data_IF_293302042039
#
_entry.id   IF_293302042039
#
_cell.length_a   1.000
_cell.length_b   1.000
_cell.length_c   1.000
_cell.angle_alpha   90.00
_cell.angle_beta   90.00
_cell.angle_gamma   90.00
#
_symmetry.space_group_name_H-M   'P 1'
#
loop_
_entity.id
_entity.type
_entity.pdbx_description
1 polymer ?
#
# COMPACT_ATOMS: atom_id res chain seq x y z
N UNK A 1 -29.68 -5.59 -31.83
CA UNK A 1 -29.46 -3.95 -31.28
C UNK A 1 -29.80 -3.18 -30.61
N UNK A 2 -31.39 -3.50 -30.03
CA UNK A 2 -31.86 -2.93 -28.63
C UNK A 2 -30.99 -3.11 -27.38
N UNK A 3 -30.71 -4.24 -27.34
CA UNK A 3 -29.59 -4.71 -25.45
C UNK A 3 -28.76 -4.05 -26.00
N UNK A 4 -28.06 -3.56 -26.47
CA UNK A 4 -26.69 -2.97 -26.81
C UNK A 4 -26.38 -1.80 -26.55
N UNK A 5 -27.90 -0.84 -27.24
CA UNK A 5 -28.34 0.09 -26.90
C UNK A 5 -28.62 0.55 -25.26
N UNK A 6 -29.36 -0.33 -25.09
CA UNK A 6 -29.60 -0.33 -23.64
C UNK A 6 -28.94 0.01 -22.62
N UNK A 7 -27.74 -1.15 -22.97
CA UNK A 7 -26.10 -1.37 -22.21
C UNK A 7 -25.23 0.17 -22.21
N UNK A 8 -25.57 0.53 -23.16
CA UNK A 8 -24.48 1.68 -23.48
C UNK A 8 -25.61 2.93 -23.11
N UNK A 9 -26.72 2.66 -22.54
CA UNK A 9 -26.95 4.36 -22.17
C UNK A 9 -27.10 3.94 -20.65
N UNK A 10 -27.41 2.61 -19.82
CA UNK A 10 -27.29 2.07 -18.35
C UNK A 10 -25.79 3.08 -18.43
N UNK A 11 -24.60 2.28 -18.93
CA UNK A 11 -22.82 2.34 -18.57
C UNK A 11 -22.79 4.12 -18.88
N UNK A 12 -23.29 4.82 -19.20
CA UNK A 12 -23.50 6.27 -19.59
C UNK A 12 -24.03 7.24 -18.37
N UNK A 13 -25.35 6.93 -17.63
CA UNK A 13 -25.92 7.39 -16.46
C UNK A 13 -25.18 6.85 -15.24
N UNK A 14 -24.35 5.53 -14.93
CA UNK A 14 -23.35 5.13 -14.38
C UNK A 14 -21.97 6.01 -14.21
N UNK A 15 -22.01 6.15 -15.53
CA UNK A 15 -20.55 7.47 -15.76
C UNK A 15 -20.81 8.84 -15.04
N UNK A 16 -22.34 9.22 -15.27
CA UNK A 16 -22.88 10.40 -15.30
C UNK A 16 -22.51 10.81 -13.48
N UNK A 17 -22.87 9.76 -12.71
CA UNK A 17 -23.20 9.46 -11.24
C UNK A 17 -21.58 9.17 -10.90
N UNK A 18 -20.97 8.28 -11.32
CA UNK A 18 -19.72 7.97 -10.93
C UNK A 18 -18.66 9.03 -10.57
N UNK A 19 -18.28 9.60 -11.87
CA UNK A 19 -17.25 10.60 -12.42
C UNK A 19 -17.32 11.81 -11.34
N UNK A 20 -18.65 12.77 -10.74
CA UNK A 20 -18.46 13.36 -9.74
C UNK A 20 -17.95 12.89 -8.40
N UNK A 21 -18.92 11.72 -7.90
CA UNK A 21 -18.26 11.05 -6.97
C UNK A 21 -16.93 10.48 -6.38
N UNK A 22 -16.28 10.28 -7.74
CA UNK A 22 -14.89 9.75 -7.60
C UNK A 22 -14.33 11.42 -7.78
N UNK A 23 -14.67 12.04 -8.20
CA UNK A 23 -13.96 13.65 -8.03
C UNK A 23 -13.72 14.09 -6.40
N UNK A 24 -15.35 14.06 -6.02
CA UNK A 24 -15.61 14.25 -4.27
C UNK A 24 -14.53 13.59 -3.46
N UNK A 25 -14.69 12.11 -3.46
CA UNK A 25 -14.23 10.90 -2.69
C UNK A 25 -12.07 11.54 -3.40
N UNK A 26 -12.01 11.77 -4.32
CA UNK A 26 -10.40 12.50 -4.01
C UNK A 26 -10.02 13.34 -3.56
N UNK A 27 -10.96 14.51 -3.86
CA UNK A 27 -10.54 15.60 -3.01
C UNK A 27 -10.81 16.31 -1.27
N UNK A 28 -11.74 15.29 -1.03
CA UNK A 28 -11.83 14.23 0.44
C UNK A 28 -10.53 14.01 1.11
N UNK A 29 -9.96 12.44 0.30
CA UNK A 29 -8.83 12.08 0.19
C UNK A 29 -7.33 12.92 0.50
N UNK A 30 -7.61 14.05 -0.23
CA UNK A 30 -6.49 15.03 -0.46
C UNK A 30 -6.64 15.89 0.61
N UNK A 31 -7.53 15.80 1.58
CA UNK A 31 -7.26 16.95 2.82
C UNK A 31 -6.46 16.44 3.90
N UNK A 32 -6.71 14.65 3.77
CA UNK A 32 -6.39 14.01 4.52
C UNK A 32 -4.51 13.45 4.29
N UNK A 33 -4.30 12.95 3.06
CA UNK A 33 -3.21 12.55 2.34
C UNK A 33 -2.41 14.06 2.00
N UNK A 34 -1.40 13.88 2.48
CA UNK A 34 -0.56 15.03 1.89
C UNK A 34 -0.01 14.60 1.02
N UNK A 35 0.03 15.79 -0.51
CA UNK A 35 1.00 15.77 -1.60
C UNK A 35 2.31 15.34 -1.23
N UNK A 36 3.06 14.72 -2.38
CA UNK A 36 4.45 14.99 -2.50
C UNK A 36 5.28 16.61 -2.59
N UNK A 37 5.98 16.82 -1.60
CA UNK A 37 6.39 18.30 -2.14
C UNK A 37 7.13 18.80 -2.94
N UNK A 38 6.67 19.71 -4.06
CA UNK A 38 7.55 19.84 -4.92
C UNK A 38 8.74 19.79 -5.65
N UNK A 39 9.38 20.21 -4.17
CA UNK A 39 10.73 20.35 -3.62
C UNK A 39 11.62 18.91 -3.28
N UNK A 40 10.94 17.84 -3.25
CA UNK A 40 11.15 16.61 -2.78
C UNK A 40 12.06 15.80 -3.57
N UNK A 41 13.29 15.33 -3.62
CA UNK A 41 14.38 14.64 -4.46
C UNK A 41 14.07 13.53 -4.23
N UNK A 42 13.05 12.92 -5.10
CA UNK A 42 12.96 11.22 -5.30
C UNK A 42 13.76 10.41 -5.59
N UNK A 43 13.94 9.11 -4.98
CA UNK A 43 15.03 8.16 -5.18
C UNK A 43 13.81 7.25 -6.23
N UNK A 44 15.00 6.97 -6.50
CA UNK A 44 14.32 5.55 -7.78
C UNK A 44 14.91 4.47 -7.57
N UNK A 45 14.64 2.97 -8.26
CA UNK A 45 15.32 2.14 -8.03
C UNK A 45 16.32 1.96 -9.20
N UNK A 46 15.90 2.47 -10.23
CA UNK A 46 17.01 2.49 -11.33
C UNK A 46 18.18 3.47 -11.43
N UNK A 47 17.86 4.10 -10.02
CA UNK A 47 19.47 4.89 -10.10
C UNK A 47 20.52 3.92 -9.78
N UNK A 48 21.76 3.89 -10.04
CA UNK A 48 22.80 3.55 -10.00
C UNK A 48 23.51 3.55 -8.75
N UNK A 49 23.37 4.97 -8.38
CA UNK A 49 23.72 5.34 -6.69
C UNK A 49 22.88 4.85 -5.46
N UNK A 50 22.09 4.50 -5.79
CA UNK A 50 20.72 3.81 -4.78
C UNK A 50 21.63 2.48 -4.86
N UNK A 51 21.27 1.13 -5.99
CA UNK A 51 21.99 0.32 -5.97
C UNK A 51 23.08 0.17 -5.46
N UNK A 52 24.28 1.04 -5.72
CA UNK A 52 25.56 0.66 -5.17
C UNK A 52 25.70 1.20 -3.50
N UNK A 53 24.61 1.69 -3.29
CA UNK A 53 24.92 2.57 -1.65
C UNK A 53 24.57 1.30 -0.70
N UNK A 54 25.22 0.33 -0.40
CA UNK A 54 24.73 -0.86 0.50
C UNK A 54 24.85 0.10 1.82
N UNK A 55 25.76 0.85 3.06
CA UNK A 55 25.90 1.39 4.00
C UNK A 55 25.86 -0.34 5.12
N UNK A 56 25.52 0.24 6.23
CA UNK A 56 25.04 -0.52 7.29
C UNK A 56 23.64 -1.79 7.02
N UNK A 57 23.06 -3.07 7.66
CA UNK A 57 22.53 -3.54 7.69
C UNK A 57 21.19 -4.24 8.79
N UNK A 58 20.57 -3.71 9.07
CA UNK A 58 19.29 -4.36 9.84
C UNK A 58 18.97 -5.41 10.32
N UNK A 59 18.63 -6.34 11.13
CA UNK A 59 18.71 -7.53 11.30
C UNK A 59 17.14 -7.78 11.27
N UNK A 60 16.41 -7.93 10.20
CA UNK A 60 14.31 -7.70 10.35
C UNK A 60 14.03 -9.54 10.93
N UNK A 61 15.24 -10.61 11.23
CA UNK A 61 14.81 -11.86 11.33
C UNK A 61 13.72 -12.40 12.57
N UNK A 62 13.74 -11.28 13.57
CA UNK A 62 12.77 -11.34 14.48
C UNK A 62 11.35 -11.20 13.70
N UNK A 63 11.47 -9.67 12.76
CA UNK A 63 10.00 -9.50 12.23
C UNK A 63 9.31 -10.66 11.14
N UNK A 64 10.49 -10.97 10.59
CA UNK A 64 10.06 -12.24 9.68
C UNK A 64 9.90 -13.48 9.88
N UNK A 65 9.89 -13.85 11.77
CA UNK A 65 9.58 -14.89 12.01
C UNK A 65 8.26 -14.39 12.62
N UNK A 66 8.18 -13.63 13.28
CA UNK A 66 6.61 -13.24 13.60
C UNK A 66 5.37 -13.04 12.53
N UNK A 67 6.12 -13.11 11.34
CA UNK A 67 5.29 -12.76 9.81
C UNK A 67 5.04 -14.32 9.88
N UNK A 68 6.28 -15.26 9.65
CA UNK A 68 6.25 -16.59 9.11
C UNK A 68 5.03 -17.31 9.89
N UNK A 69 4.53 -17.03 10.87
CA UNK A 69 3.79 -17.45 12.15
C UNK A 69 2.78 -17.13 12.12
N UNK A 70 2.41 -16.10 12.17
CA UNK A 70 0.69 -15.09 12.34
C UNK A 70 0.30 -15.00 10.89
N UNK A 71 0.97 -14.82 9.72
CA UNK A 71 0.63 -14.02 8.47
C UNK A 71 0.35 -15.63 7.74
N UNK A 72 -0.94 -15.47 6.91
CA UNK A 72 -0.94 -16.81 5.74
C UNK A 72 -1.73 -16.27 4.96
N UNK A 73 -1.46 -16.27 3.73
CA UNK A 73 -2.41 -15.63 3.01
C UNK A 73 -2.44 -13.78 2.49
N UNK A 74 -2.06 -13.70 3.06
CA UNK A 74 -1.82 -12.07 3.70
C UNK A 74 -2.92 -11.61 4.71
N UNK A 75 -3.71 -12.56 5.22
CA UNK A 75 -4.30 -12.60 6.40
C UNK A 75 -3.42 -12.82 7.83
N UNK A 76 -4.16 -11.92 8.84
CA UNK A 76 -3.22 -12.24 10.17
C UNK A 76 -3.92 -12.76 11.53
N UNK A 77 -3.70 -13.31 12.12
CA UNK A 77 -3.49 -13.58 13.55
C UNK A 77 -3.25 -13.39 14.30
N UNK A 78 -3.96 -11.56 14.73
CA UNK A 78 -3.81 -10.75 15.63
C UNK A 78 -3.91 -11.34 16.67
N UNK A 79 -4.70 -12.54 16.73
CA UNK A 79 -4.47 -13.43 18.57
C UNK A 79 -3.60 -13.47 19.08
N UNK A 80 -2.81 -14.21 18.15
CA UNK A 80 -1.48 -15.16 18.42
C UNK A 80 -0.56 -14.04 18.16
N UNK A 81 -0.11 -13.28 17.08
CA UNK A 81 0.80 -12.47 17.44
C UNK A 81 0.57 -11.17 18.56
N UNK A 82 -0.46 -11.18 19.20
CA UNK A 82 -0.74 -10.02 20.30
C UNK A 82 0.11 -10.98 21.56
N UNK A 83 0.49 -11.91 21.46
CA UNK A 83 0.75 -13.03 22.25
C UNK A 83 2.32 -13.04 22.24
N UNK A 84 2.69 -12.50 20.90
CA UNK A 84 4.78 -12.86 20.72
C UNK A 84 5.50 -11.77 21.17
N UNK A 85 6.13 -12.11 21.70
CA UNK A 85 6.74 -11.61 22.73
C UNK A 85 7.55 -11.00 21.71
N UNK A 86 7.80 -11.55 19.87
CA UNK A 86 9.27 -11.06 19.23
C UNK A 86 8.52 -9.77 18.19
N UNK A 87 7.15 -9.51 18.89
CA UNK A 87 7.00 -8.42 18.25
C UNK A 87 7.38 -7.17 18.66
N UNK A 88 7.24 -7.04 20.12
CA UNK A 88 8.47 -6.32 21.19
C UNK A 88 9.39 -6.24 20.77
N UNK A 89 10.38 -6.92 20.81
CA UNK A 89 12.25 -7.04 20.47
C UNK A 89 12.27 -6.35 19.33
N UNK A 90 10.92 -6.28 18.45
CA UNK A 90 11.59 -6.19 16.51
C UNK A 90 11.38 -4.35 17.12
N UNK A 91 10.21 -4.18 17.53
CA UNK A 91 10.03 -3.07 17.82
C UNK A 91 11.05 -1.98 18.19
N UNK A 92 11.57 -2.38 19.47
CA UNK A 92 12.37 -1.96 20.47
C UNK A 92 14.30 -2.03 19.27
N UNK A 93 14.22 -2.93 18.97
CA UNK A 93 15.39 -2.89 17.61
C UNK A 93 15.35 -1.69 16.71
N UNK A 94 13.93 -1.91 16.45
CA UNK A 94 14.29 -1.20 15.29
C UNK A 94 14.34 0.70 15.68
N UNK A 95 14.16 1.20 16.96
CA UNK A 95 13.59 2.05 17.89
C UNK A 95 15.13 2.88 18.04
N UNK A 96 16.07 1.54 18.31
CA UNK A 96 17.59 2.33 18.17
C UNK A 96 18.54 2.19 16.99
N UNK A 97 17.99 1.80 15.72
CA UNK A 97 18.71 1.80 14.35
C UNK A 97 19.28 3.40 14.60
N UNK A 98 20.47 3.39 13.71
CA UNK A 98 21.14 4.32 13.40
C UNK A 98 20.50 4.93 11.95
N UNK A 99 19.66 5.21 11.42
CA UNK A 99 19.23 5.51 9.89
C UNK A 99 20.71 6.17 9.08
N UNK A 100 21.35 6.89 9.75
CA UNK A 100 22.32 7.66 8.82
C UNK A 100 23.68 6.94 8.06
N UNK A 101 23.33 5.58 9.16
CA UNK A 101 24.35 4.49 8.79
C UNK A 101 23.54 3.86 7.35
N UNK A 102 22.50 3.77 7.25
CA UNK A 102 21.94 2.85 6.04
C UNK A 102 21.74 3.41 4.65
N UNK A 103 22.31 2.29 4.10
CA UNK A 103 22.08 2.78 2.49
C UNK A 103 20.64 3.12 1.87
N UNK A 104 20.54 3.55 0.92
CA UNK A 104 18.95 3.71 0.80
C UNK A 104 17.70 2.32 0.57
N UNK A 105 18.50 1.56 0.22
CA UNK A 105 17.52 0.38 0.03
C UNK A 105 17.35 -0.21 1.58
N UNK A 106 18.07 0.25 2.57
CA UNK A 106 17.94 -0.84 3.53
C UNK A 106 17.43 0.38 4.62
N UNK A 107 17.12 1.73 4.03
CA UNK A 107 16.46 3.08 5.11
C UNK A 107 14.88 2.38 4.30
N UNK A 108 14.54 1.85 3.12
CA UNK A 108 13.55 1.91 2.32
C UNK A 108 12.61 0.26 3.05
N UNK A 109 13.82 -0.65 3.17
CA UNK A 109 12.94 -1.74 3.90
C UNK A 109 13.04 -1.76 5.35
N UNK A 110 13.44 -0.62 5.92
CA UNK A 110 13.37 -0.33 7.16
C UNK A 110 11.97 0.43 7.68
N UNK A 111 11.28 0.93 6.91
CA UNK A 111 10.57 1.76 6.91
C UNK A 111 9.42 1.49 6.48
N UNK A 112 9.08 0.33 6.01
CA UNK A 112 8.36 -0.79 5.52
C UNK A 112 8.03 -1.37 6.21
N UNK A 113 9.00 -2.32 6.74
CA UNK A 113 8.88 -3.27 7.77
C UNK A 113 8.36 -2.39 9.04
N UNK A 114 8.77 -0.98 9.17
CA UNK A 114 8.18 -0.31 10.69
C UNK A 114 7.00 -0.23 10.57
N UNK A 115 6.48 0.34 9.09
CA UNK A 115 4.73 0.78 9.03
C UNK A 115 4.18 -0.48 9.45
N UNK A 116 4.54 -1.88 8.55
CA UNK A 116 3.89 -3.12 9.23
C UNK A 116 3.55 -3.96 10.51
N UNK A 117 4.89 -3.35 11.21
CA UNK A 117 4.66 -3.52 12.40
C UNK A 117 4.05 -2.69 13.72
N UNK A 118 4.32 -1.23 13.02
CA UNK A 118 3.80 -0.57 13.95
C UNK A 118 1.88 -0.61 13.32
N UNK A 119 1.54 -0.66 12.78
CA UNK A 119 0.29 -1.37 12.12
C UNK A 119 -0.31 -2.68 13.23
N UNK A 120 0.65 -3.54 12.95
CA UNK A 120 -0.05 -4.55 13.42
C UNK A 120 -0.16 -3.98 15.35
N UNK A 121 1.32 -3.88 15.71
CA UNK A 121 1.46 -3.10 17.09
C UNK A 121 -0.19 -2.23 17.66
N UNK A 122 -0.71 -1.57 16.82
CA UNK A 122 -1.81 -1.19 16.95
C UNK A 122 -2.95 -1.62 16.97
N UNK A 123 -3.02 -2.63 16.06
CA UNK A 123 -4.14 -3.60 16.19
C UNK A 123 -4.21 -4.79 17.47
N UNK A 124 -2.88 -5.16 17.87
CA UNK A 124 -2.66 -6.01 18.52
C UNK A 124 -3.11 -5.32 20.21
N UNK A 125 -2.48 -4.15 20.32
CA UNK A 125 -2.25 -3.53 21.60
C UNK A 125 -3.76 -2.69 22.05
N UNK A 126 -4.65 -2.22 20.57
CA UNK A 126 -5.74 -1.38 20.56
C UNK A 126 -7.41 -2.32 20.94
N UNK A 127 -6.95 -3.48 19.84
CA UNK A 127 -7.61 -4.28 19.85
C UNK A 127 -9.49 -3.58 19.21
N UNK A 128 -9.27 -2.97 17.89
CA UNK A 128 -10.53 -2.54 17.47
C UNK A 128 -11.70 -3.77 16.86
N UNK A 129 -13.00 -3.76 17.05
CA UNK A 129 -13.82 -4.69 17.26
C UNK A 129 -14.18 -5.17 15.53
N UNK A 130 -14.09 -3.82 14.85
CA UNK A 130 -14.22 -4.55 13.14
C UNK A 130 -13.25 -3.85 12.43
N UNK A 131 -12.81 -2.36 12.65
CA UNK A 131 -11.59 -1.92 11.44
C UNK A 131 -10.61 -1.15 12.59
N UNK A 132 -9.65 -0.96 12.13
CA UNK A 132 -8.44 0.23 12.17
C UNK A 132 -9.42 1.25 12.65
N UNK A 133 -10.43 2.20 11.50
CA UNK A 133 -10.98 2.97 11.32
C UNK A 133 -12.08 3.16 13.24
N UNK A 134 -12.27 1.83 14.11
CA UNK A 134 -12.79 2.13 15.22
C UNK A 134 -11.78 2.93 16.13
N UNK A 135 -10.75 2.75 16.05
CA UNK A 135 -9.73 3.83 16.51
C UNK A 135 -9.47 5.09 16.56
N UNK A 136 -10.56 5.73 15.07
CA UNK A 136 -10.48 6.76 14.91
C UNK A 136 -11.82 7.76 15.19
N UNK A 137 -11.23 8.98 15.68
CA UNK A 137 -12.51 9.90 16.56
C UNK A 137 -12.95 10.78 15.06
N UNK A 138 -13.62 11.91 15.59
CA UNK A 138 -14.02 12.78 14.73
C UNK A 138 -12.97 13.94 14.62
N UNK A 139 -12.59 14.01 15.56
CA UNK A 139 -10.92 15.18 15.65
C UNK A 139 -10.11 14.72 15.96
N UNK A 140 -9.79 13.05 15.69
CA UNK A 140 -8.57 12.34 15.56
C UNK A 140 -8.07 11.16 14.92
N UNK A 141 -7.45 11.31 14.11
CA UNK A 141 -7.30 10.10 13.27
C UNK A 141 -6.01 9.14 13.43
N UNK A 142 -6.66 7.64 13.81
CA UNK A 142 -5.47 6.78 14.52
C UNK A 142 -3.99 7.21 13.68
N UNK A 143 -4.00 7.55 12.00
CA UNK A 143 -3.07 7.42 11.53
C UNK A 143 -2.18 8.49 12.01
N UNK A 144 -2.45 9.65 12.33
CA UNK A 144 -1.60 10.89 12.98
C UNK A 144 -1.40 10.92 14.44
N UNK A 145 -1.72 9.57 15.38
CA UNK A 145 -1.11 9.21 16.64
C UNK A 145 0.34 8.65 16.61
N UNK A 146 0.99 9.06 17.41
CA UNK A 146 1.84 8.14 18.05
C UNK A 146 1.76 7.22 18.26
N UNK A 147 2.33 6.08 17.52
CA UNK A 147 2.77 4.58 17.96
C UNK A 147 3.97 3.88 18.15
N UNK A 148 4.54 4.43 17.95
CA UNK A 148 6.21 4.20 18.31
C UNK A 148 7.16 5.02 18.02
N UNK A 149 8.44 4.02 17.95
CA UNK A 149 9.58 5.12 17.39
C UNK A 149 10.52 4.21 16.10
N UNK A 150 11.30 5.20 15.00
CA UNK A 150 11.70 4.53 14.34
C UNK A 150 13.18 4.73 13.77
N UNK A 151 14.59 4.33 14.43
CA UNK A 151 15.81 4.94 14.50
C UNK A 151 15.70 6.71 15.16
N UNK A 152 15.47 6.48 16.32
CA UNK A 152 15.22 7.38 17.64
C UNK A 152 14.27 8.55 17.54
N UNK A 153 13.07 8.33 16.54
CA UNK A 153 12.30 9.08 16.05
C UNK A 153 10.96 8.35 16.56
N UNK A 154 10.26 9.61 17.52
CA UNK A 154 8.67 8.93 17.54
C UNK A 154 7.97 9.13 16.44
N UNK A 155 6.97 8.36 15.80
CA UNK A 155 6.45 8.68 14.63
C UNK A 155 5.00 7.71 14.73
N UNK A 156 4.03 8.67 14.25
CA UNK A 156 3.00 8.06 13.38
C UNK A 156 2.84 7.20 12.03
N UNK A 157 1.82 6.81 11.97
CA UNK A 157 1.61 5.76 10.76
C UNK A 157 1.72 6.82 9.31
N UNK A 158 1.12 7.65 9.18
CA UNK A 158 1.39 8.58 8.69
C UNK A 158 2.52 9.88 8.40
N UNK A 159 3.60 9.39 9.67
CA UNK A 159 5.31 10.24 9.53
C UNK A 159 5.94 9.03 8.44
N UNK A 160 6.07 7.47 8.91
CA UNK A 160 6.28 6.88 8.01
C UNK A 160 5.82 6.53 6.47
N UNK A 161 4.91 6.51 6.69
CA UNK A 161 4.08 6.82 5.07
C UNK A 161 4.54 8.03 4.24
N UNK A 162 4.24 9.05 4.75
CA UNK A 162 4.78 10.05 3.86
C UNK A 162 5.66 10.47 4.10
N UNK A 163 6.64 10.91 4.91
CA UNK A 163 8.00 11.59 5.39
C UNK A 163 8.56 10.76 4.96
N UNK A 164 8.88 9.46 5.41
CA UNK A 164 9.76 8.57 5.06
C UNK A 164 9.82 7.62 3.88
N UNK A 165 8.66 7.16 3.80
CA UNK A 165 8.64 6.40 2.23
C UNK A 165 8.07 7.26 1.29
N UNK A 166 6.92 8.02 0.74
CA UNK A 166 6.25 8.89 -0.39
C UNK A 166 7.08 9.59 -0.64
N UNK A 167 7.30 10.30 0.16
CA UNK A 167 8.36 11.98 0.03
C UNK A 167 9.99 11.83 -0.24
N UNK A 168 10.41 10.31 -0.11
CA UNK A 168 11.63 9.89 -0.55
C UNK A 168 11.46 9.33 -1.64
N UNK A 169 10.79 8.62 -2.43
CA UNK A 169 10.93 7.38 -3.41
C UNK A 169 9.75 7.88 -4.63
N UNK A 170 9.95 7.83 -5.78
CA UNK A 170 9.39 8.23 -6.86
C UNK A 170 8.81 6.44 -7.42
N UNK A 171 8.82 5.63 -6.29
CA UNK A 171 8.52 4.12 -6.29
C UNK A 171 6.76 3.63 -5.89
N UNK A 172 6.00 3.87 -6.94
CA UNK A 172 4.37 3.45 -6.53
C UNK A 172 4.07 2.62 -5.89
N UNK A 173 5.16 1.31 -5.84
CA UNK A 173 5.42 0.04 -5.51
C UNK A 173 5.38 -0.23 -4.02
N UNK A 174 5.61 0.70 -3.27
CA UNK A 174 5.34 0.83 -2.20
C UNK A 174 4.10 1.13 -1.36
N UNK A 175 2.97 1.44 -2.43
CA UNK A 175 1.45 1.06 -1.43
C UNK A 175 1.30 -0.45 -1.78
N UNK A 176 2.26 -1.44 -2.15
CA UNK A 176 1.59 -2.64 -1.92
C UNK A 176 2.83 -3.77 -1.18
N UNK A 177 3.63 -2.67 -0.49
CA UNK A 177 4.28 -3.08 0.81
C UNK A 177 4.27 -2.42 1.81
N UNK A 178 2.97 -1.39 1.84
CA UNK A 178 2.77 -0.96 3.38
C UNK A 178 1.10 -1.52 3.60
N UNK A 179 0.46 -1.99 4.81
CA UNK A 179 -0.61 -2.27 5.25
C UNK A 179 -1.24 -2.06 6.63
N UNK A 180 -2.39 -1.50 5.99
CA UNK A 180 -3.59 -0.68 6.56
C UNK A 180 -4.16 -1.21 7.60
N UNK A 181 -3.86 -2.63 7.75
CA UNK A 181 -5.08 -3.64 8.14
C UNK A 181 -6.16 -3.87 7.72
N UNK A 182 -6.49 -3.53 6.83
CA UNK A 182 -8.06 -3.96 6.05
C UNK A 182 -8.26 -4.65 5.06
N UNK A 183 -8.90 -5.06 4.58
CA UNK A 183 -9.15 -6.34 4.10
C UNK A 183 -9.29 -6.01 2.35
N UNK A 184 -9.82 -5.08 2.18
CA UNK A 184 -9.46 -4.26 1.16
C UNK A 184 -8.17 -3.57 0.65
N UNK A 185 -6.82 -3.75 1.82
CA UNK A 185 -5.44 -3.67 1.80
C UNK A 185 -4.92 -4.55 0.41
N UNK A 186 -3.88 -4.07 0.35
CA UNK A 186 -2.78 -4.99 -0.41
C UNK A 186 -2.67 -5.70 0.82
N UNK A 187 -2.44 -7.29 0.57
CA UNK A 187 -2.40 -8.25 1.28
C UNK A 187 -1.07 -8.07 2.01
N UNK A 188 -0.95 -8.69 3.74
CA UNK A 188 0.77 -8.45 4.04
C UNK A 188 1.34 -9.39 3.57
N UNK A 189 2.90 -8.79 3.51
CA UNK A 189 3.78 -10.08 3.47
C UNK A 189 4.29 -10.67 4.67
N UNK A 190 4.08 -12.36 4.49
CA UNK A 190 4.51 -13.35 5.02
C UNK A 190 6.22 -13.71 5.39
N UNK A 191 6.56 -12.28 5.09
CA UNK A 191 8.11 -12.10 5.26
C UNK A 191 8.61 -10.85 5.22
N UNK A 192 9.72 -10.26 5.74
CA UNK A 192 10.41 -9.33 5.96
C UNK A 192 10.82 -8.43 4.92
N UNK A 193 11.10 -7.47 4.41
CA UNK A 193 11.38 -6.96 3.46
C UNK A 193 13.16 -6.41 4.27
N UNK A 194 14.07 -6.95 3.13
CA UNK A 194 15.72 -6.86 3.17
C UNK A 194 15.98 -5.81 2.48
N UNK A 195 16.91 -4.58 2.47
CA UNK A 195 17.15 -3.49 2.04
C UNK A 195 18.35 -4.08 1.00
N UNK A 196 18.58 -5.23 0.34
CA UNK A 196 19.49 -5.76 -0.64
C UNK A 196 19.25 -5.32 -2.31
N UNK A 197 20.03 -5.42 -3.18
CA UNK A 197 19.64 -5.31 -4.51
C UNK A 197 18.46 -5.94 -5.05
N UNK A 198 17.83 -6.96 -4.65
CA UNK A 198 16.72 -8.00 -4.96
C UNK A 198 15.12 -6.79 -4.44
N UNK A 199 15.88 -5.92 -3.41
CA UNK A 199 14.35 -5.27 -3.18
C UNK A 199 13.21 -4.82 -4.19
N UNK A 200 13.57 -4.18 -5.19
CA UNK A 200 12.94 -3.61 -5.82
C UNK A 200 12.27 -4.91 -6.70
N UNK A 201 12.74 -5.67 -7.11
CA UNK A 201 12.12 -7.16 -7.43
C UNK A 201 10.96 -7.49 -6.86
N UNK A 202 11.18 -7.43 -5.42
CA UNK A 202 10.70 -8.28 -4.83
C UNK A 202 9.03 -7.53 -4.18
N UNK A 203 9.35 -6.25 -4.31
CA UNK A 203 8.17 -4.84 -4.40
C UNK A 203 7.45 -5.23 -5.86
N UNK A 204 8.43 -4.85 -6.79
CA UNK A 204 7.15 -5.09 -8.14
C UNK A 204 6.65 -6.32 -8.17
N UNK A 205 6.89 -7.76 -7.46
CA UNK A 205 6.63 -8.83 -7.62
C UNK A 205 5.21 -9.21 -6.72
N UNK A 206 5.29 -7.77 -5.47
CA UNK A 206 4.49 -7.58 -4.69
C UNK A 206 3.15 -6.82 -5.60
N UNK A 207 3.84 -5.82 -6.52
CA UNK A 207 2.44 -5.16 -6.58
C UNK A 207 1.51 -6.28 -7.73
N UNK A 208 2.70 -6.89 -8.71
CA UNK A 208 1.86 -7.37 -9.35
C UNK A 208 1.10 -8.28 -8.93
N UNK A 209 0.94 -9.09 -7.64
CA UNK A 209 0.08 -9.85 -7.02
C UNK A 209 -0.86 -9.19 -6.36
N UNK A 210 -0.65 -7.96 -6.02
CA UNK A 210 -1.84 -7.06 -5.88
C UNK A 210 -2.59 -6.77 -7.25
N UNK A 211 -2.49 -6.76 -8.02
CA UNK A 211 -2.86 -6.36 -9.50
C UNK A 211 -3.83 -7.69 -10.07
N UNK A 212 -3.06 -8.63 -9.64
CA UNK A 212 -3.73 -9.68 -9.79
C UNK A 212 -5.39 -10.36 -9.39
N UNK A 213 -5.19 -9.73 -7.91
CA UNK A 213 -6.66 -9.74 -7.09
C UNK A 213 -7.23 -8.98 -7.79
N UNK A 214 -8.68 -9.69 -8.49
CA UNK A 214 -9.90 -9.22 -9.08
C UNK A 214 -10.86 -8.88 -7.87
N UNK A 215 -10.71 -9.02 -6.57
CA UNK A 215 -11.25 -8.41 -5.73
C UNK A 215 -10.88 -7.14 -5.76
N UNK A 216 -9.76 -6.55 -5.04
CA UNK A 216 -9.25 -5.44 -4.58
C UNK A 216 -8.19 -4.70 -5.35
N UNK A 217 -7.42 -4.90 -6.10
CA UNK A 217 -6.86 -4.38 -7.40
C UNK A 217 -6.92 -4.43 -8.64
N UNK A 218 -7.30 -4.83 -9.02
CA UNK A 218 -7.80 -4.55 -10.43
C UNK A 218 -8.36 -5.92 -11.53
N UNK A 219 -9.45 -5.24 -11.68
CA UNK A 219 -10.18 -5.83 -12.62
C UNK A 219 -10.81 -5.57 -14.25
N UNK A 220 -10.28 -6.26 -15.50
CA UNK A 220 -10.49 -5.73 -16.86
C UNK A 220 -11.98 -6.44 -17.13
N UNK A 221 -13.11 -5.26 -17.73
CA UNK A 221 -14.04 -5.78 -18.80
C UNK A 221 -13.51 -5.68 -19.75
N UNK A 222 -13.03 -6.04 -20.57
CA UNK A 222 -12.61 -5.84 -22.11
C UNK A 222 -13.99 -6.06 -23.00
N UNK A 223 -14.91 -6.45 -22.70
CA UNK A 223 -16.25 -6.44 -23.28
C UNK A 223 -17.12 -5.12 -23.33
N UNK A 224 -16.93 -4.41 -22.00
CA UNK A 224 -17.53 -3.48 -21.39
C UNK A 224 -16.53 -2.40 -21.63
N UNK A 225 -15.35 -2.59 -22.26
CA UNK A 225 -13.74 -1.52 -21.82
C UNK A 225 -14.00 -0.47 -20.96
N UNK A 226 -14.26 -1.65 -19.55
CA UNK A 226 -14.20 -0.95 -18.47
C UNK A 226 -13.16 -1.54 -17.25
N UNK A 227 -12.21 -0.80 -16.61
CA UNK A 227 -11.09 -1.27 -15.79
C UNK A 227 -11.13 -0.48 -14.60
N UNK A 228 -11.53 -1.61 -13.61
CA UNK A 228 -12.06 -1.46 -11.97
C UNK A 228 -10.49 -1.60 -11.35
N UNK A 229 -9.97 -0.17 -10.72
CA UNK A 229 -8.80 -0.38 -10.21
C UNK A 229 -9.48 -0.40 -8.19
N UNK A 230 -8.42 -1.11 -7.36
CA UNK A 230 -8.40 -0.42 -5.77
C UNK A 230 -8.47 1.03 -5.70
N UNK A 231 -9.14 1.86 -4.57
CA UNK A 231 -9.22 2.75 -3.88
C UNK A 231 -7.99 3.60 -3.53
N UNK A 232 -6.84 2.76 -3.48
CA UNK A 232 -5.50 3.54 -3.65
C UNK A 232 -5.21 3.55 -4.52
N UNK A 233 -5.57 3.83 -5.98
CA UNK A 233 -5.25 4.56 -6.85
C UNK A 233 -6.11 5.45 -7.49
N UNK A 234 -7.17 5.57 -6.74
CA UNK A 234 -8.00 7.16 -6.49
C UNK A 234 -7.43 7.63 -5.14
N UNK A 235 -6.94 7.37 -4.26
CA UNK A 235 -6.79 8.30 -3.17
C UNK A 235 -5.55 8.83 -3.53
N UNK A 236 -4.37 8.04 -3.98
CA UNK A 236 -2.97 8.21 -4.01
C UNK A 236 -2.92 8.47 -5.47
N UNK A 237 -3.44 9.04 -6.47
CA UNK A 237 -3.73 9.10 -8.16
C UNK A 237 -2.39 10.09 -8.30
N UNK A 238 -1.65 11.03 -7.30
CA UNK A 238 -0.69 11.68 -7.83
C UNK A 238 0.53 10.70 -7.77
N UNK A 239 0.41 10.39 -7.04
CA UNK A 239 2.16 8.81 -6.65
C UNK A 239 2.07 7.86 -8.19
N UNK A 240 0.96 7.76 -8.70
CA UNK A 240 0.72 7.34 -9.56
C UNK A 240 0.94 7.81 -11.23
N UNK A 241 1.48 9.35 -10.98
CA UNK A 241 1.22 10.34 -11.93
C UNK A 241 2.05 10.14 -13.13
N UNK A 242 3.55 10.06 -12.25
CA UNK A 242 4.87 9.57 -12.93
C UNK A 242 4.81 8.77 -13.96
N UNK A 243 3.89 7.33 -13.73
CA UNK A 243 4.01 6.21 -14.57
C UNK A 243 2.97 6.87 -15.52
N UNK A 244 2.28 7.89 -15.41
CA UNK A 244 1.41 8.19 -16.55
C UNK A 244 -0.48 7.53 -16.06
N UNK A 245 -0.55 7.86 -14.81
CA UNK A 245 -1.62 7.54 -14.38
C UNK A 245 -1.80 5.97 -14.13
N UNK A 246 -3.32 5.74 -13.72
CA UNK A 246 -3.58 4.76 -12.93
C UNK A 246 -3.78 3.37 -14.01
N UNK A 247 -4.02 3.53 -15.49
CA UNK A 247 -3.95 2.45 -16.38
C UNK A 247 -2.87 2.29 -17.00
N UNK A 248 -1.60 3.28 -17.11
CA UNK A 248 -0.34 3.12 -17.72
C UNK A 248 0.06 2.81 -16.81
N UNK A 249 0.32 2.86 -15.53
CA UNK A 249 0.77 2.13 -14.64
C UNK A 249 0.61 0.92 -14.49
N UNK A 250 -0.40 0.09 -14.52
CA UNK A 250 -1.41 -0.96 -14.45
C UNK A 250 -0.29 -1.80 -15.70
N UNK A 251 -0.86 -1.68 -16.57
CA UNK A 251 -0.13 -2.24 -18.56
C UNK A 251 0.85 -2.09 -18.09
N UNK A 252 1.95 -1.61 -16.93
CA UNK A 252 3.43 -1.65 -16.86
C UNK A 252 3.89 -2.45 -15.89
N UNK A 253 2.89 -2.43 -14.93
CA UNK A 253 3.63 -3.16 -13.58
C UNK A 253 2.41 -4.64 -13.68
N UNK A 254 1.81 -4.86 -13.96
CA UNK A 254 0.76 -6.11 -14.34
C UNK A 254 0.93 -7.24 -15.73
N UNK A 255 1.73 -7.63 -15.96
CA UNK A 255 2.49 -8.27 -17.01
C UNK A 255 1.30 -9.52 -17.55
N UNK A 256 0.69 -10.23 -16.48
CA UNK A 256 -0.35 -10.98 -16.30
C UNK A 256 -1.87 -10.32 -16.94
N UNK A 257 -2.43 -9.52 -16.20
CA UNK A 257 -3.64 -8.58 -16.90
C UNK A 257 -3.13 -7.85 -18.08
N UNK A 258 -1.69 -7.61 -18.17
CA UNK A 258 -2.11 -6.84 -19.53
C UNK A 258 -1.85 -7.56 -21.11
N UNK A 259 -2.33 -8.62 -21.01
CA UNK A 259 -2.61 -9.26 -21.97
C UNK A 259 -3.88 -8.84 -22.44
N UNK A 260 -4.54 -8.78 -21.04
CA UNK A 260 -6.33 -8.16 -21.49
C UNK A 260 -6.28 -6.48 -21.75
N UNK A 261 -5.32 -6.10 -21.24
CA UNK A 261 -5.25 -4.41 -21.43
C UNK A 261 -5.30 -4.15 -23.28
N UNK A 262 -4.49 -4.91 -23.69
CA UNK A 262 -4.37 -5.20 -25.40
C UNK A 262 -5.42 -5.19 -26.09
N UNK A 263 -6.29 -5.98 -25.30
CA UNK A 263 -7.90 -6.13 -25.97
C UNK A 263 -8.76 -4.56 -26.04
N UNK A 264 -8.57 -3.91 -24.99
CA UNK A 264 -9.15 -3.00 -24.35
C UNK A 264 -8.35 -1.47 -24.94
N UNK A 265 -9.39 -0.55 -24.82
CA UNK A 265 -9.21 1.27 -25.61
C UNK A 265 -7.82 1.44 -25.25
N UNK A 266 -7.16 2.51 -25.47
CA UNK A 266 -6.05 3.25 -24.41
C UNK A 266 -6.80 4.07 -23.28
N UNK A 267 -7.70 4.32 -23.65
CA UNK A 267 -8.70 5.09 -22.12
C UNK A 267 -10.05 4.18 -22.02
N UNK A 268 -9.96 2.92 -21.05
CA UNK A 268 -11.32 2.13 -20.91
C UNK A 268 -11.47 2.79 -19.97
N UNK A 269 -13.20 3.09 -19.94
CA UNK A 269 -13.81 3.54 -18.71
C UNK A 269 -13.33 3.23 -16.88
N UNK A 270 -12.99 4.29 -16.06
CA UNK A 270 -12.28 3.80 -14.96
C UNK A 270 -13.58 3.43 -13.88
N UNK A 271 -13.46 2.46 -12.76
CA UNK A 271 -14.18 2.30 -12.12
C UNK A 271 -13.19 1.84 -10.97
N UNK A 272 -13.99 2.37 -9.43
CA UNK A 272 -12.49 1.52 -8.35
C UNK A 272 -14.02 0.81 -7.55
N UNK A 273 -13.11 -0.07 -6.95
CA UNK A 273 -13.49 -1.38 -6.09
C UNK A 273 -14.47 -0.29 -4.89
N UNK A 274 -15.38 -0.97 -4.51
CA UNK A 274 -15.86 -0.48 -2.93
C UNK A 274 -14.47 -0.68 -1.53
N UNK A 275 -14.53 -0.38 -0.98
CA UNK A 275 -12.90 -0.18 0.21
C UNK A 275 -13.61 -0.93 1.59
N UNK A 276 -13.22 -2.03 1.43
CA UNK A 276 -14.07 -2.94 3.28
C UNK A 276 -13.04 -2.56 4.15
N UNK A 277 -13.32 -1.79 4.64
CA UNK A 277 -12.74 -1.81 5.91
C UNK A 277 -12.47 -2.30 7.31
N UNK A 278 -12.95 -3.74 7.31
CA UNK A 278 -13.04 -4.86 8.02
C UNK A 278 -11.55 -5.15 8.21
N UNK A 279 -11.42 -5.54 9.19
CA UNK A 279 -9.88 -6.15 9.44
C UNK A 279 -9.25 -7.18 9.04
N UNK A 280 -7.99 -6.89 8.32
CA UNK A 280 -7.59 -8.61 7.46
C UNK A 280 -7.15 -10.21 8.53
N UNK A 281 -8.18 -10.04 9.67
CA UNK A 281 -7.63 -10.66 10.40
C UNK A 281 -8.18 -12.63 10.10
N UNK A 282 -7.71 -13.10 9.92
CA UNK A 282 -7.46 -14.84 10.02
C UNK A 282 -9.05 -15.36 10.39
N UNK A 283 -10.11 -15.35 9.73
CA UNK A 283 -11.55 -15.99 10.32
C UNK A 283 -10.91 -17.55 11.11
N UNK A 284 -11.41 -17.53 12.23
CA UNK A 284 -11.31 -19.31 12.96
C UNK A 284 -12.70 -20.24 11.36
#
# INVERSE_FOLDING_TARGET
>A
MITLLLAGSLLWLEDAYLKPYYALEKMLASRSIPAVPSTATLQRFDDPAVIANQGERVDHALWDSVLRAHVVDGLVDYEGMAADPRLGEYLDLIAAVDADKLGPLEKLALYMNAYNALCCRVITTRKPEKSILDLSTKTTQIWDQPVGSVAGVEVSLNDVEHTFLRFQWDEPAIHACIVCASSSCPSLASFAFTGDHTLPDVMRSRLAAFFSDETKGLKLDPQRDVATFSRILLWFADDFASGGGPVRFARSAAPEPAALFDSMSPHPRLRYFDYDWALNNQRP
#
